data_IF_222356120730
#
_entry.id   IF_222356120730
#
_cell.length_a   1.000
_cell.length_b   1.000
_cell.length_c   1.000
_cell.angle_alpha   90.00
_cell.angle_beta   90.00
_cell.angle_gamma   90.00
#
_symmetry.space_group_name_H-M   'P 1'
#
loop_
_entity.id
_entity.type
_entity.pdbx_description
1 polymer ?
#
# COMPACT_ATOMS: atom_id res chain seq x y z
N UNK A 1 -0.17 -10.72 10.84
CA UNK A 1 -0.44 -9.30 11.26
C UNK A 1 0.24 -8.90 9.99
N UNK A 2 0.75 -9.64 9.24
CA UNK A 2 1.86 -9.04 8.02
C UNK A 2 0.95 -8.28 7.06
N UNK A 3 -0.36 -8.39 7.50
CA UNK A 3 -1.13 -8.18 5.95
C UNK A 3 -2.27 -7.24 5.98
N UNK A 4 -2.25 -6.05 7.07
CA UNK A 4 -3.28 -5.06 7.21
C UNK A 4 -2.99 -3.87 6.22
N UNK A 5 -1.70 -3.82 5.93
CA UNK A 5 -1.05 -2.76 4.95
C UNK A 5 -1.35 -3.26 3.54
N UNK A 6 -1.63 -4.33 2.98
CA UNK A 6 -2.28 -4.70 2.00
C UNK A 6 -3.50 -4.45 1.33
N UNK A 7 -3.87 -4.17 2.90
CA UNK A 7 -5.60 -3.54 2.66
C UNK A 7 -5.85 -2.54 2.27
N UNK A 8 -5.52 -1.25 3.00
CA UNK A 8 -5.07 0.41 2.49
C UNK A 8 -4.72 0.53 1.04
N UNK A 9 -3.45 -0.82 0.58
CA UNK A 9 -2.75 -0.75 -0.59
C UNK A 9 -3.82 -1.23 -1.67
N UNK A 10 -4.12 -2.37 -1.65
CA UNK A 10 -5.11 -2.85 -2.80
C UNK A 10 -6.67 -1.97 -3.17
N UNK A 11 -7.60 -1.75 -2.06
CA UNK A 11 -8.74 -1.05 -2.91
C UNK A 11 -8.84 0.34 -2.65
N UNK A 12 -6.94 0.76 -2.74
CA UNK A 12 -7.30 2.57 -2.88
C UNK A 12 -5.89 2.09 -3.99
N UNK A 13 -5.55 0.96 -4.53
CA UNK A 13 -4.82 1.01 -5.55
C UNK A 13 -5.34 0.96 -6.87
N UNK A 14 -7.16 0.23 -6.76
CA UNK A 14 -7.82 0.33 -7.34
C UNK A 14 -8.23 1.93 -8.12
N UNK A 15 -8.27 2.92 -7.26
CA UNK A 15 -8.55 3.98 -7.10
C UNK A 15 -7.48 5.32 -7.73
N UNK A 16 -6.62 4.94 -7.14
CA UNK A 16 -5.35 5.54 -7.20
C UNK A 16 -4.68 5.21 -8.58
N UNK A 17 -4.38 3.89 -8.53
CA UNK A 17 -3.47 3.99 -10.24
C UNK A 17 -4.26 4.38 -11.49
N UNK A 18 -6.03 4.18 -11.58
CA UNK A 18 -6.53 5.01 -12.34
C UNK A 18 -6.14 6.38 -12.05
N UNK A 19 -6.31 7.13 -11.40
CA UNK A 19 -6.05 9.03 -11.22
C UNK A 19 -4.07 9.05 -11.26
N UNK A 20 -3.23 8.21 -11.30
CA UNK A 20 -2.40 8.36 -11.47
C UNK A 20 -1.90 8.30 -13.03
N UNK A 21 -2.53 7.85 -13.48
CA UNK A 21 -2.10 7.20 -15.36
C UNK A 21 -2.84 8.28 -15.78
N UNK A 22 -3.95 9.04 -15.11
CA UNK A 22 -4.61 10.11 -15.81
C UNK A 22 -3.82 11.72 -15.01
N UNK A 23 -3.01 11.89 -14.45
CA UNK A 23 -2.41 12.91 -13.78
C UNK A 23 -1.30 13.23 -14.89
N UNK A 24 -0.42 12.14 -14.95
CA UNK A 24 1.43 12.01 -15.88
C UNK A 24 0.89 12.49 -17.52
N UNK A 25 -0.51 12.44 -18.20
CA UNK A 25 -0.34 13.26 -19.18
C UNK A 25 -0.28 14.33 -19.57
N UNK A 26 -0.12 15.21 -18.66
CA UNK A 26 0.32 16.80 -18.22
C UNK A 26 1.51 17.22 -18.11
N UNK A 27 2.22 16.68 -18.17
CA UNK A 27 4.21 16.54 -18.74
C UNK A 27 4.69 15.84 -19.40
N UNK A 28 4.13 15.56 -20.60
CA UNK A 28 4.83 15.45 -21.98
C UNK A 28 4.86 16.91 -22.48
N UNK A 29 6.45 17.39 -21.90
CA UNK A 29 6.99 18.37 -22.61
C UNK A 29 7.61 17.52 -23.96
N UNK A 30 7.29 17.91 -25.22
CA UNK A 30 8.11 17.81 -26.05
C UNK A 30 8.24 16.48 -26.39
N UNK A 31 8.12 15.21 -27.00
CA UNK A 31 8.86 14.69 -28.09
C UNK A 31 9.27 15.31 -29.43
N UNK A 32 10.45 15.62 -29.32
CA UNK A 32 10.87 16.45 -31.12
C UNK A 32 10.92 15.55 -32.13
N UNK A 33 10.18 15.56 -32.61
CA UNK A 33 10.01 14.78 -34.21
C UNK A 33 11.31 14.66 -35.12
N UNK A 34 11.83 13.89 -34.09
CA UNK A 34 13.45 13.31 -35.13
C UNK A 34 13.14 11.96 -35.79
N UNK A 35 12.44 12.23 -36.99
CA UNK A 35 12.35 11.07 -38.27
C UNK A 35 14.05 9.93 -37.83
N UNK A 36 14.49 9.62 -37.45
CA UNK A 36 16.11 8.95 -38.06
C UNK A 36 16.09 7.65 -36.76
N UNK A 37 15.45 6.91 -37.15
CA UNK A 37 15.79 5.18 -36.24
C UNK A 37 17.04 5.49 -36.49
N UNK A 38 18.23 5.59 -35.68
CA UNK A 38 18.89 4.96 -34.88
C UNK A 38 19.31 4.67 -33.17
N UNK A 39 18.84 3.61 -33.42
CA UNK A 39 19.13 3.02 -31.90
C UNK A 39 20.19 3.63 -30.94
N UNK A 40 19.88 4.73 -30.02
CA UNK A 40 20.59 4.86 -29.25
C UNK A 40 20.61 4.18 -28.12
N UNK A 41 21.67 3.51 -27.61
CA UNK A 41 21.19 2.33 -26.67
C UNK A 41 20.86 3.73 -25.45
N UNK A 42 19.99 3.50 -24.88
CA UNK A 42 19.48 4.52 -23.91
C UNK A 42 20.55 4.56 -22.44
N UNK A 43 21.59 5.20 -22.60
CA UNK A 43 22.37 4.83 -21.02
C UNK A 43 21.70 5.58 -20.04
N UNK A 44 22.39 4.80 -18.66
CA UNK A 44 21.81 4.84 -17.36
C UNK A 44 21.81 6.24 -17.09
N UNK A 45 20.99 7.41 -17.15
CA UNK A 45 21.48 8.70 -16.88
C UNK A 45 22.61 9.09 -15.59
N UNK A 46 23.30 10.01 -15.35
CA UNK A 46 24.38 9.66 -14.08
C UNK A 46 23.43 9.85 -12.78
N UNK A 47 23.65 9.42 -11.42
CA UNK A 47 23.33 9.49 -10.60
C UNK A 47 23.88 10.84 -10.02
N UNK A 48 23.41 12.15 -9.62
CA UNK A 48 23.19 13.35 -9.04
C UNK A 48 24.15 13.17 -7.55
N UNK A 49 25.29 13.41 -6.90
CA UNK A 49 25.75 13.15 -5.88
C UNK A 49 25.75 14.60 -5.47
N UNK A 50 24.72 15.39 -4.33
CA UNK A 50 24.77 16.10 -3.93
C UNK A 50 25.46 16.40 -2.80
N UNK A 51 26.71 16.92 -2.33
CA UNK A 51 27.52 17.13 -1.40
C UNK A 51 26.44 18.16 -0.24
N UNK A 52 26.85 19.09 -0.89
CA UNK A 52 25.89 20.08 -0.15
C UNK A 52 24.41 20.63 -0.24
N UNK A 53 23.41 20.44 0.24
CA UNK A 53 22.24 20.73 0.09
C UNK A 53 21.78 22.35 0.20
N UNK A 54 22.58 22.76 0.60
CA UNK A 54 22.32 24.39 1.26
C UNK A 54 23.04 25.13 0.60
N UNK A 55 24.35 24.93 -0.50
CA UNK A 55 24.58 25.73 -1.51
C UNK A 55 24.44 25.43 -2.63
N UNK A 56 23.47 24.23 -2.84
CA UNK A 56 23.02 23.53 -4.50
C UNK A 56 22.78 24.42 -5.36
N UNK A 57 22.87 24.34 -6.37
CA UNK A 57 22.27 25.43 -7.78
C UNK A 57 20.65 24.53 -7.97
N UNK A 58 20.30 25.58 -8.48
CA UNK A 58 18.82 25.56 -8.79
C UNK A 58 18.90 24.43 -10.21
N UNK A 59 19.56 24.28 -10.62
CA UNK A 59 19.84 22.76 -11.40
C UNK A 59 19.98 21.34 -10.99
N UNK A 60 20.74 21.59 -10.04
CA UNK A 60 21.23 20.38 -9.21
C UNK A 60 20.09 19.98 -8.04
N UNK A 61 19.37 21.14 -7.79
CA UNK A 61 18.06 20.97 -7.05
C UNK A 61 16.93 20.24 -7.76
N UNK A 62 16.52 20.78 -8.94
CA UNK A 62 15.97 20.14 -10.01
C UNK A 62 16.51 19.06 -10.25
N UNK A 63 17.65 18.33 -10.51
CA UNK A 63 18.31 17.03 -10.66
C UNK A 63 17.98 15.86 -9.49
N UNK A 64 18.02 16.63 -8.59
CA UNK A 64 17.44 15.67 -7.53
C UNK A 64 16.22 15.73 -7.39
N UNK A 65 15.69 16.07 -7.16
CA UNK A 65 13.98 16.23 -7.43
C UNK A 65 13.31 15.36 -8.96
N UNK A 66 13.82 15.17 -9.74
CA UNK A 66 13.82 14.09 -10.61
C UNK A 66 14.19 12.28 -10.16
N UNK A 67 15.28 12.70 -10.17
CA UNK A 67 15.55 11.57 -9.37
C UNK A 67 15.11 11.04 -7.99
N UNK A 68 14.17 11.92 -7.22
CA UNK A 68 13.73 11.22 -5.81
C UNK A 68 11.86 11.14 -6.75
N UNK A 69 12.05 11.70 -7.84
CA UNK A 69 10.51 11.36 -8.35
C UNK A 69 11.00 9.58 -9.50
N UNK A 70 12.21 9.47 -9.44
CA UNK A 70 12.18 8.30 -10.48
C UNK A 70 11.64 7.18 -9.44
N UNK A 71 13.13 6.94 -8.11
CA UNK A 71 12.75 6.38 -7.24
C UNK A 71 10.98 6.02 -6.67
N UNK A 72 10.66 7.36 -6.96
CA UNK A 72 9.50 7.40 -6.08
C UNK A 72 8.53 6.35 -6.90
N UNK A 73 8.66 6.16 -8.00
CA UNK A 73 7.80 5.17 -9.07
C UNK A 73 7.76 3.48 -8.55
N UNK A 74 8.85 3.57 -8.01
CA UNK A 74 9.41 1.61 -8.32
C UNK A 74 8.32 1.76 -6.56
N UNK A 75 8.23 2.42 -5.58
CA UNK A 75 7.85 1.93 -4.18
C UNK A 75 6.93 0.86 -4.27
N UNK A 76 6.32 0.80 -5.23
CA UNK A 76 5.14 -0.50 -4.72
C UNK A 76 6.12 -1.59 -5.63
N UNK A 77 6.44 -1.47 -6.34
CA UNK A 77 7.27 -2.78 -7.33
C UNK A 77 8.30 -2.91 -6.09
N UNK A 78 8.66 -2.36 -5.41
CA UNK A 78 9.91 -2.75 -3.96
C UNK A 78 8.44 -3.24 -2.63
N UNK A 79 7.42 -3.38 -2.55
CA UNK A 79 6.10 -3.21 -1.99
C UNK A 79 6.16 -4.98 -2.48
N UNK A 80 5.93 -5.39 -3.57
CA UNK A 80 5.21 -6.34 -4.15
C UNK A 80 7.05 -7.25 -3.94
N UNK A 81 7.93 -6.93 -3.80
CA UNK A 81 9.42 -7.68 -3.57
C UNK A 81 9.37 -8.23 -1.85
N UNK A 82 9.16 -7.16 -1.46
CA UNK A 82 9.27 -7.43 0.20
C UNK A 82 8.60 -8.17 0.96
N UNK A 83 7.21 -7.83 0.29
CA UNK A 83 5.46 -8.67 0.85
C UNK A 83 6.02 -10.39 1.30
N UNK A 84 6.47 -10.38 0.37
CA UNK A 84 6.81 -12.25 0.79
C UNK A 84 7.66 -12.37 1.85
N UNK A 85 8.68 -11.67 1.44
CA UNK A 85 10.12 -11.78 2.49
C UNK A 85 9.76 -11.74 4.18
N UNK A 86 8.44 -10.59 4.00
CA UNK A 86 8.07 -10.30 5.85
C UNK A 86 7.11 -11.10 6.13
N UNK A 87 6.91 -12.06 5.35
CA UNK A 87 6.02 -13.49 5.90
C UNK A 87 6.87 -14.63 5.60
N UNK A 88 7.93 -14.70 5.98
CA UNK A 88 9.22 -15.49 6.43
C UNK A 88 8.64 -15.66 7.75
N UNK A 89 8.69 -16.84 8.47
CA UNK A 89 9.46 -17.51 9.78
C UNK A 89 10.05 -16.29 10.90
N UNK A 90 9.81 -15.49 11.86
CA UNK A 90 10.61 -14.39 12.61
C UNK A 90 10.76 -13.20 12.14
N UNK A 91 10.16 -12.87 10.61
CA UNK A 91 10.54 -11.70 10.20
C UNK A 91 9.44 -10.82 11.01
N UNK A 92 8.87 -9.49 10.50
CA UNK A 92 8.11 -8.11 10.90
C UNK A 92 7.53 -7.74 9.55
N UNK A 93 6.56 -7.37 8.95
CA UNK A 93 5.96 -6.24 8.34
C UNK A 93 6.48 -5.00 8.63
N UNK A 94 7.69 -4.65 9.33
CA UNK A 94 7.91 -3.11 9.53
C UNK A 94 8.11 -2.32 8.54
N UNK A 95 8.72 -2.93 7.52
CA UNK A 95 9.35 -1.86 6.34
C UNK A 95 8.06 -1.28 5.40
N UNK A 96 7.57 -2.77 5.52
CA UNK A 96 6.18 -2.36 4.25
C UNK A 96 5.08 -0.94 4.42
N UNK A 97 4.92 -0.48 5.42
CA UNK A 97 3.81 0.76 5.31
C UNK A 97 4.87 1.60 5.03
N UNK A 98 6.46 1.70 5.05
CA UNK A 98 6.81 2.90 4.40
C UNK A 98 6.95 3.09 3.20
N UNK A 99 7.12 1.97 2.13
CA UNK A 99 7.61 1.48 1.23
C UNK A 99 6.44 2.21 0.06
N UNK A 100 5.81 3.75 0.62
CA UNK A 100 5.41 4.42 -0.31
C UNK A 100 5.84 5.59 -1.11
N UNK A 101 5.61 6.50 -2.49
CA UNK A 101 6.09 6.85 -3.36
C UNK A 101 6.69 8.10 -2.80
N UNK A 102 5.66 8.92 -1.95
CA UNK A 102 6.39 9.55 -0.65
C UNK A 102 7.01 9.42 0.23
N UNK A 103 7.16 8.89 1.09
CA UNK A 103 8.25 8.52 1.58
C UNK A 103 9.22 8.19 1.22
N UNK A 104 9.58 7.29 -0.08
CA UNK A 104 10.75 7.11 -0.72
C UNK A 104 11.38 8.55 -1.45
N UNK A 105 10.59 9.17 -1.80
CA UNK A 105 10.63 10.55 -2.74
C UNK A 105 11.63 11.40 -1.30
N UNK A 106 10.74 11.51 -0.24
CA UNK A 106 11.40 12.46 1.04
C UNK A 106 13.07 11.78 1.55
N UNK A 107 12.83 10.64 1.72
CA UNK A 107 14.24 9.59 1.89
C UNK A 107 14.96 10.32 1.15
N UNK A 108 14.99 9.88 -0.03
CA UNK A 108 16.41 10.52 -1.17
C UNK A 108 16.62 11.89 -1.04
N UNK A 109 15.27 12.76 -1.01
CA UNK A 109 15.74 13.97 -0.43
C UNK A 109 16.77 14.40 0.71
N UNK A 110 16.43 13.64 1.50
CA UNK A 110 17.26 13.29 2.80
C UNK A 110 18.71 13.71 2.75
N UNK A 111 19.39 14.79 3.18
CA UNK A 111 20.66 15.22 3.29
C UNK A 111 21.57 14.41 3.17
N UNK A 112 21.38 13.33 4.36
CA UNK A 112 21.97 12.29 5.01
C UNK A 112 21.95 11.06 3.50
N UNK A 113 21.19 11.25 2.72
CA UNK A 113 20.57 9.79 1.53
C UNK A 113 20.76 10.60 0.68
N UNK A 114 20.96 11.75 -0.26
CA UNK A 114 21.14 12.21 -1.62
C UNK A 114 22.48 11.81 -2.17
N UNK A 115 23.03 11.48 -1.04
CA UNK A 115 24.85 10.85 -1.96
C UNK A 115 25.17 9.39 -0.97
N UNK A 116 24.08 8.85 -0.60
CA UNK A 116 24.39 7.49 -0.05
C UNK A 116 24.50 6.20 -1.14
N UNK A 117 25.60 5.65 -1.26
CA UNK A 117 25.08 4.38 -1.74
C UNK A 117 23.80 3.80 -1.91
N UNK A 118 22.90 3.56 -1.08
CA UNK A 118 21.45 3.32 -1.11
C UNK A 118 20.65 4.03 -1.66
N UNK A 119 21.25 5.73 -1.95
CA UNK A 119 20.52 6.42 -2.96
C UNK A 119 20.45 5.71 -4.25
N UNK A 120 21.99 5.89 -4.43
CA UNK A 120 22.56 5.46 -5.79
C UNK A 120 21.91 3.83 -6.36
N UNK A 121 21.18 3.28 -5.37
CA UNK A 121 21.06 1.91 -5.54
C UNK A 121 19.72 1.09 -5.87
N UNK A 122 19.11 2.33 -4.92
CA UNK A 122 17.42 2.75 -5.23
C UNK A 122 17.10 3.35 -6.51
N UNK A 123 18.06 4.38 -7.12
CA UNK A 123 17.91 4.76 -8.41
C UNK A 123 17.81 4.11 -9.96
N UNK A 124 18.74 3.24 -9.25
CA UNK A 124 19.52 2.17 -10.16
C UNK A 124 18.95 1.19 -11.10
N UNK A 125 17.78 0.65 -9.38
CA UNK A 125 16.55 -0.18 -9.30
C UNK A 125 15.43 0.82 -10.14
N UNK A 126 15.18 1.25 -9.64
CA UNK A 126 14.31 2.43 -10.38
C UNK A 126 14.35 2.47 -12.18
N UNK A 127 15.50 2.66 -12.57
CA UNK A 127 16.26 2.80 -13.96
C UNK A 127 15.41 1.39 -14.68
N UNK A 128 15.95 0.73 -13.91
CA UNK A 128 15.81 -0.87 -14.48
C UNK A 128 15.03 -1.21 -14.67
N UNK A 129 14.19 -1.10 -13.43
CA UNK A 129 12.50 -2.03 -12.94
C UNK A 129 11.27 -0.83 -14.02
N UNK A 130 11.74 0.26 -14.18
CA UNK A 130 10.69 1.54 -14.59
C UNK A 130 10.90 2.27 -15.85
N UNK A 131 12.06 2.85 -15.86
CA UNK A 131 12.22 4.28 -16.64
C UNK A 131 13.27 3.61 -17.98
N UNK A 132 14.06 2.70 -17.82
CA UNK A 132 14.63 2.00 -18.93
C UNK A 132 14.37 1.80 -20.44
N UNK A 133 12.98 1.37 -19.88
CA UNK A 133 11.90 1.60 -21.56
C UNK A 133 10.26 1.77 -21.29
N UNK A 134 9.82 2.65 -22.45
CA UNK A 134 8.52 2.81 -21.90
C UNK A 134 7.29 1.50 -21.87
N UNK A 135 8.02 0.17 -22.47
CA UNK A 135 7.62 -1.19 -22.38
C UNK A 135 7.60 -1.49 -20.37
N UNK A 136 8.47 -1.30 -20.08
CA UNK A 136 8.58 -1.36 -18.32
C UNK A 136 7.21 -0.65 -17.73
N UNK A 137 7.45 0.63 -18.29
CA UNK A 137 6.07 1.11 -17.53
C UNK A 137 4.92 1.19 -17.63
N UNK A 138 4.35 0.46 -19.14
CA UNK A 138 3.03 0.27 -19.25
C UNK A 138 3.47 -1.44 -18.87
N UNK A 139 4.07 -2.15 -18.62
CA UNK A 139 4.16 -3.73 -17.66
C UNK A 139 4.07 -3.30 -16.10
N UNK A 140 3.57 -2.25 -15.56
CA UNK A 140 4.03 -1.82 -13.94
C UNK A 140 3.31 -3.04 -12.96
N UNK A 141 2.21 -2.90 -13.12
CA UNK A 141 1.34 -4.41 -12.84
C UNK A 141 1.79 -5.34 -12.67
N UNK A 142 2.08 -5.59 -14.30
CA UNK A 142 2.29 -7.49 -14.19
C UNK A 142 3.79 -7.37 -13.02
N UNK A 143 5.06 -6.48 -13.77
CA UNK A 143 6.21 -6.51 -12.76
C UNK A 143 6.14 -6.48 -11.29
N UNK A 144 4.79 -5.97 -10.73
CA UNK A 144 4.78 -5.96 -9.63
C UNK A 144 4.12 -7.74 -9.18
N UNK A 145 3.75 -8.18 -9.72
CA UNK A 145 3.11 -9.89 -9.44
C UNK A 145 4.38 -10.08 -9.96
N UNK A 146 5.11 -10.17 -10.60
CA UNK A 146 6.65 -11.29 -10.98
C UNK A 146 7.50 -10.92 -9.72
N UNK A 147 7.50 -9.88 -9.20
CA UNK A 147 8.29 -9.79 -8.16
C UNK A 147 7.67 -10.46 -6.88
N UNK A 148 6.31 -10.22 -6.69
CA UNK A 148 5.59 -11.12 -5.91
C UNK A 148 5.70 -12.44 -6.05
N UNK A 149 5.69 -13.15 -7.36
CA UNK A 149 6.04 -14.34 -7.55
C UNK A 149 7.36 -14.96 -7.07
N UNK A 150 8.23 -14.42 -7.81
CA UNK A 150 10.18 -14.66 -7.50
C UNK A 150 10.63 -14.36 -6.09
N UNK A 151 9.99 -13.51 -5.40
CA UNK A 151 10.49 -12.80 -3.73
C UNK A 151 9.71 -14.28 -3.11
N UNK A 152 8.56 -14.70 -3.21
CA UNK A 152 7.89 -15.92 -2.42
C UNK A 152 9.15 -17.31 -2.58
N UNK A 153 9.47 -17.49 -4.14
CA UNK A 153 10.26 -18.23 -4.37
C UNK A 153 11.45 -18.12 -3.40
N UNK A 154 11.97 -17.02 -3.63
CA UNK A 154 13.31 -16.97 -2.69
C UNK A 154 13.48 -17.20 -1.09
N UNK A 155 12.01 -16.46 -0.85
CA UNK A 155 11.51 -17.02 0.85
C UNK A 155 11.68 -18.39 0.81
N UNK A 156 11.28 -19.40 -0.22
CA UNK A 156 10.62 -20.59 0.30
C UNK A 156 12.34 -21.54 -0.46
N UNK A 157 13.22 -21.43 -1.11
CA UNK A 157 13.98 -21.93 -1.50
C UNK A 157 15.76 -21.28 -0.99
N UNK A 158 15.71 -19.79 -0.23
CA UNK A 158 16.90 -19.63 -0.52
C UNK A 158 17.06 -19.53 1.27
N UNK A 159 17.82 -20.00 1.77
CA UNK A 159 18.77 -19.34 2.82
C UNK A 159 18.37 -18.44 3.67
N UNK A 160 17.76 -17.74 4.56
CA UNK A 160 17.49 -16.35 4.76
C UNK A 160 17.66 -15.86 6.50
N UNK A 161 18.72 -15.15 6.20
CA UNK A 161 19.04 -14.89 8.14
C UNK A 161 18.40 -13.18 8.43
N UNK A 162 18.17 -13.36 9.61
CA UNK A 162 17.31 -12.86 10.35
C UNK A 162 18.01 -10.88 10.71
N UNK A 163 17.73 -10.01 10.15
CA UNK A 163 18.37 -9.17 10.69
C UNK A 163 17.20 -8.01 11.48
N UNK A 164 17.68 -7.69 12.60
CA UNK A 164 16.67 -6.76 13.57
C UNK A 164 17.24 -5.17 13.30
N UNK A 165 16.33 -4.45 13.24
CA UNK A 165 16.80 -2.90 13.69
C UNK A 165 17.27 -2.24 14.80
N UNK A 166 18.18 -2.17 15.23
CA UNK A 166 18.58 -1.43 16.77
C UNK A 166 17.23 -0.63 16.78
N UNK A 167 17.34 -1.01 18.75
CA UNK A 167 16.12 -0.48 19.57
C UNK A 167 15.04 -1.08 18.84
N UNK A 168 14.28 -1.60 18.05
CA UNK A 168 13.24 -2.55 17.58
C UNK A 168 13.47 -3.57 17.39
N UNK A 169 12.98 -5.00 18.30
CA UNK A 169 13.21 -5.86 18.24
C UNK A 169 12.42 -6.32 17.72
N UNK A 170 11.07 -5.85 17.58
CA UNK A 170 9.81 -6.26 16.90
C UNK A 170 9.86 -5.73 15.48
N UNK A 171 10.98 -5.01 14.86
CA UNK A 171 11.18 -4.89 13.67
C UNK A 171 11.80 -5.55 13.17
N UNK A 172 11.76 -7.01 13.08
CA UNK A 172 12.89 -8.02 12.63
C UNK A 172 12.88 -8.39 10.71
N UNK A 173 13.45 -8.44 10.36
CA UNK A 173 13.57 -8.94 8.76
C UNK A 173 14.34 -10.10 8.27
N UNK A 174 14.00 -10.95 7.38
CA UNK A 174 14.63 -12.01 7.04
C UNK A 174 15.34 -11.99 5.22
N UNK A 175 16.36 -11.90 5.25
CA UNK A 175 17.22 -11.65 4.04
C UNK A 175 18.10 -12.79 3.19
N UNK A 176 18.22 -12.98 1.91
CA UNK A 176 18.80 -14.03 1.68
C UNK A 176 20.28 -13.99 2.03
N UNK A 177 20.78 -15.00 2.63
CA UNK A 177 21.81 -15.19 3.18
C UNK A 177 23.09 -16.04 2.19
N UNK A 178 22.60 -15.60 0.91
CA UNK A 178 23.91 -16.34 0.30
C UNK A 178 24.45 -14.99 -0.76
N UNK A 179 25.64 -15.09 -1.85
CA UNK A 179 26.33 -14.04 -2.46
C UNK A 179 25.50 -13.73 -3.59
N UNK A 180 25.34 -12.67 -4.07
CA UNK A 180 24.68 -12.03 -5.29
C UNK A 180 25.00 -12.28 -6.57
N UNK A 181 25.63 -13.15 -6.82
CA UNK A 181 26.01 -14.03 -7.99
C UNK A 181 25.25 -15.15 -7.94
N UNK A 182 25.64 -15.89 -6.52
CA UNK A 182 24.66 -17.14 -6.17
C UNK A 182 23.25 -17.00 -6.34
N UNK A 183 22.52 -16.03 -6.00
CA UNK A 183 21.27 -15.79 -5.59
C UNK A 183 20.63 -15.29 -7.17
N UNK A 184 21.74 -14.40 -8.28
CA UNK A 184 21.18 -14.46 -9.50
C UNK A 184 21.30 -15.79 -9.75
N UNK A 185 22.19 -16.56 -9.77
CA UNK A 185 22.00 -18.28 -10.55
C UNK A 185 21.18 -18.66 -10.14
N UNK A 186 20.38 -18.82 -8.89
CA UNK A 186 19.60 -19.46 -8.39
C UNK A 186 18.04 -19.38 -8.94
N UNK A 187 18.23 -17.76 -8.71
CA UNK A 187 16.59 -17.48 -9.71
C UNK A 187 16.93 -16.93 -10.85
N UNK A 188 17.89 -17.29 -11.36
CA UNK A 188 17.77 -17.34 -13.35
C UNK A 188 17.46 -19.34 -13.45
N UNK A 189 18.01 -19.65 -12.71
CA UNK A 189 17.78 -21.68 -12.81
C UNK A 189 16.17 -21.65 -12.97
N UNK A 190 16.05 -20.97 -11.67
CA UNK A 190 13.76 -21.15 -11.25
C UNK A 190 13.52 -20.44 -12.43
N UNK A 191 13.74 -19.68 -12.96
CA UNK A 191 13.23 -18.66 -14.36
C UNK A 191 13.41 -19.35 -15.87
N UNK A 192 14.44 -20.67 -15.83
CA UNK A 192 14.41 -21.90 -16.92
C UNK A 192 13.61 -21.63 -17.47
N UNK A 193 13.73 -22.72 -18.64
CA UNK A 193 12.46 -23.71 -19.28
C UNK A 193 11.61 -24.65 -18.32
N UNK A 194 12.58 -25.25 -17.64
CA UNK A 194 12.22 -26.20 -16.46
C UNK A 194 12.37 -26.24 -15.10
N UNK A 195 12.59 -24.89 -15.04
CA UNK A 195 12.45 -24.23 -13.56
C UNK A 195 10.36 -23.96 -12.55
N UNK A 196 11.01 -23.95 -11.33
CA UNK A 196 9.14 -24.37 -10.81
C UNK A 196 8.76 -22.45 -11.54
N UNK A 197 9.73 -20.94 -11.99
CA UNK A 197 8.96 -20.42 -12.24
C UNK A 197 8.88 -19.89 -13.80
N UNK A 198 9.10 -21.04 -14.63
CA UNK A 198 9.15 -20.99 -16.06
C UNK A 198 8.06 -19.78 -16.81
N UNK A 199 6.33 -20.37 -16.00
CA UNK A 199 5.54 -19.34 -16.70
C UNK A 199 5.70 -17.52 -16.35
N UNK A 200 6.40 -17.69 -15.45
CA UNK A 200 6.59 -15.96 -14.94
C UNK A 200 7.71 -15.39 -15.83
N UNK A 201 8.96 -16.42 -16.47
CA UNK A 201 9.89 -16.10 -17.44
C UNK A 201 8.95 -15.89 -18.54
N UNK A 202 7.94 -16.76 -19.14
CA UNK A 202 7.20 -16.77 -20.30
C UNK A 202 6.27 -15.21 -20.16
N UNK A 203 5.91 -14.55 -19.20
CA UNK A 203 4.75 -13.79 -18.88
C UNK A 203 5.68 -12.58 -18.95
N UNK A 204 6.93 -12.52 -18.20
CA UNK A 204 7.44 -11.14 -17.80
C UNK A 204 8.84 -11.15 -19.36
N UNK A 205 8.78 -11.81 -20.25
CA UNK A 205 9.64 -11.77 -21.70
C UNK A 205 8.49 -11.10 -22.69
N UNK A 206 7.02 -11.55 -22.66
CA UNK A 206 6.12 -11.24 -23.34
C UNK A 206 4.80 -10.06 -22.68
N UNK A 207 5.33 -9.52 -21.78
CA UNK A 207 4.53 -8.64 -20.92
C UNK A 207 5.67 -6.98 -20.79
N UNK A 208 7.20 -7.75 -20.16
CA UNK A 208 7.83 -6.55 -20.00
C UNK A 208 9.16 -6.53 -20.90
N UNK A 209 9.13 -7.25 -21.91
CA UNK A 209 10.16 -7.52 -22.61
C UNK A 209 11.56 -7.39 -22.27
N UNK A 210 11.45 -8.09 -20.81
CA UNK A 210 12.54 -8.46 -20.00
C UNK A 210 13.19 -9.62 -20.42
N UNK A 211 14.14 -10.34 -20.26
CA UNK A 211 14.86 -11.42 -20.21
C UNK A 211 14.82 -12.33 -18.94
N UNK A 212 14.75 -13.70 -18.71
CA UNK A 212 14.72 -14.41 -17.51
C UNK A 212 15.72 -14.04 -16.49
N UNK A 213 17.26 -13.66 -17.58
CA UNK A 213 18.16 -14.02 -16.88
C UNK A 213 18.46 -12.28 -16.64
N UNK A 214 18.02 -11.02 -17.22
CA UNK A 214 18.10 -9.84 -16.98
C UNK A 214 17.10 -9.61 -15.62
N UNK A 215 16.04 -9.84 -15.67
CA UNK A 215 15.51 -9.93 -14.45
C UNK A 215 15.80 -10.72 -13.12
N UNK A 216 16.62 -11.78 -13.27
CA UNK A 216 17.30 -12.89 -12.54
C UNK A 216 18.54 -11.67 -11.52
N UNK A 217 19.33 -10.90 -12.33
CA UNK A 217 20.31 -10.15 -12.65
C UNK A 217 19.90 -8.97 -11.17
N UNK A 218 18.52 -8.51 -11.42
CA UNK A 218 17.58 -7.55 -10.85
C UNK A 218 17.43 -7.62 -9.19
N UNK A 219 17.51 -9.53 -8.91
CA UNK A 219 17.11 -9.94 -7.73
C UNK A 219 17.76 -8.95 -6.43
N UNK A 220 19.07 -9.64 -6.58
CA UNK A 220 20.09 -8.91 -5.37
C UNK A 220 20.08 -7.84 -5.63
N UNK A 221 19.86 -6.80 -6.08
CA UNK A 221 19.82 -5.51 -6.15
C UNK A 221 18.49 -5.27 -5.21
N UNK A 222 17.08 -5.32 -5.93
CA UNK A 222 16.30 -5.05 -4.96
C UNK A 222 16.44 -5.45 -3.63
N UNK A 223 16.95 -6.76 -3.36
CA UNK A 223 16.90 -7.22 -1.67
C UNK A 223 18.03 -6.69 -1.10
N UNK A 224 19.49 -6.32 -1.69
CA UNK A 224 20.30 -5.43 -1.27
C UNK A 224 19.69 -4.19 -0.75
N UNK A 225 18.62 -3.47 -1.87
CA UNK A 225 18.01 -1.92 -1.74
C UNK A 225 17.25 -2.46 -0.48
N UNK A 226 16.13 -3.55 -0.36
CA UNK A 226 15.51 -3.41 0.46
C UNK A 226 15.89 -3.85 1.99
N UNK A 227 17.37 -4.37 2.20
CA UNK A 227 18.26 -4.76 3.97
C UNK A 227 18.37 -3.34 3.96
N UNK A 228 18.62 -2.52 2.85
CA UNK A 228 19.30 -1.35 3.37
C UNK A 228 18.01 -0.23 4.22
N UNK A 229 16.92 -0.25 3.07
CA UNK A 229 15.71 0.48 3.17
C UNK A 229 15.27 0.26 4.81
N UNK A 230 15.20 -1.19 5.10
CA UNK A 230 15.37 -1.62 6.32
C UNK A 230 16.34 -1.55 7.50
N UNK A 231 17.54 -1.47 7.74
CA UNK A 231 18.39 -0.72 8.14
C UNK A 231 17.96 0.55 8.86
N UNK A 232 17.39 1.80 7.78
CA UNK A 232 17.05 2.88 8.01
C UNK A 232 15.43 3.17 8.34
N UNK A 233 14.79 1.80 9.05
CA UNK A 233 13.66 2.21 9.40
C UNK A 233 13.51 3.26 10.30
N UNK A 234 14.07 3.42 11.16
CA UNK A 234 13.69 4.77 12.01
C UNK A 234 14.18 5.88 11.44
N UNK A 235 15.04 5.84 10.34
CA UNK A 235 14.68 7.67 9.27
C UNK A 235 13.68 7.27 8.66
N UNK A 236 13.02 6.24 8.01
CA UNK A 236 11.79 5.93 7.14
C UNK A 236 10.74 6.29 8.45
N UNK A 237 10.50 6.23 9.25
CA UNK A 237 9.46 6.37 10.38
C UNK A 237 9.37 7.74 10.73
N UNK A 238 10.51 7.82 10.90
CA UNK A 238 10.84 9.94 11.35
C UNK A 238 10.22 10.84 10.13
N UNK A 239 10.52 10.74 8.59
CA UNK A 239 10.41 11.08 7.38
C UNK A 239 8.74 11.15 7.69
N UNK A 240 8.34 9.51 7.95
CA UNK A 240 6.50 9.55 7.67
C UNK A 240 5.99 10.57 8.36
N UNK A 241 6.32 10.31 9.97
CA UNK A 241 5.89 11.25 10.61
C UNK A 241 5.84 12.93 11.17
N UNK A 242 7.35 13.63 10.22
CA UNK A 242 7.53 14.51 9.61
C UNK A 242 6.23 15.12 8.58
N UNK A 243 5.84 14.22 7.89
CA UNK A 243 5.25 14.60 6.61
C UNK A 243 4.02 14.42 6.98
N UNK A 244 3.41 13.81 8.27
CA UNK A 244 2.10 13.84 8.88
C UNK A 244 1.61 15.11 9.64
N UNK A 245 2.87 15.26 10.40
CA UNK A 245 2.86 16.52 11.29
C UNK A 245 2.94 18.04 10.03
N UNK A 246 3.21 17.89 9.64
CA UNK A 246 3.52 19.42 8.66
C UNK A 246 2.27 19.33 7.39
N UNK A 247 1.73 18.43 7.28
CA UNK A 247 0.56 18.42 6.66
C UNK A 247 -0.82 18.34 7.16
N UNK A 248 -0.89 17.58 8.74
CA UNK A 248 -2.31 17.13 9.42
C UNK A 248 -2.29 17.32 10.44
N UNK A 249 -1.45 17.65 11.21
CA UNK A 249 -1.60 18.45 12.62
C UNK A 249 -2.98 19.21 12.72
N UNK A 250 -3.66 19.04 13.07
CA UNK A 250 -4.81 20.04 13.50
C UNK A 250 -3.87 21.40 13.62
N UNK A 251 -4.26 22.59 12.43
CA UNK A 251 -4.02 24.00 12.60
C UNK A 251 -5.01 24.41 13.76
N UNK A 252 -4.25 25.07 14.73
CA UNK A 252 -4.81 25.07 16.43
C UNK A 252 -6.22 25.21 16.34
N UNK A 253 -7.13 24.17 17.19
CA UNK A 253 -8.64 24.09 17.32
C UNK A 253 -8.99 25.10 16.74
N UNK A 254 -9.74 25.29 15.88
CA UNK A 254 -10.24 26.50 15.53
C UNK A 254 -11.40 26.80 15.91
N UNK A 255 -10.86 27.77 16.79
CA UNK A 255 -11.29 28.94 17.84
C UNK A 255 -13.32 28.92 17.00
N UNK A 256 -14.16 28.05 17.41
CA UNK A 256 -15.50 28.09 17.06
C UNK A 256 -15.62 29.08 17.79
N UNK A 257 -15.78 30.33 17.47
CA UNK A 257 -16.28 31.84 17.67
C UNK A 257 -17.88 31.63 16.94
N UNK A 258 -18.31 30.34 17.59
CA UNK A 258 -19.97 29.88 17.46
C UNK A 258 -20.75 31.21 17.38
N UNK A 259 -20.61 32.49 17.05
CA UNK A 259 -22.41 32.89 17.04
C UNK A 259 -23.47 31.78 16.80
N UNK A 260 -24.19 31.67 17.69
CA UNK A 260 -25.25 30.47 17.76
C UNK A 260 -26.04 30.64 15.82
N UNK A 261 -25.22 29.66 15.06
CA UNK A 261 -26.25 29.23 13.77
C UNK A 261 -27.60 29.00 14.26
N UNK A 262 -28.85 29.23 14.06
CA UNK A 262 -30.00 29.05 14.10
C UNK A 262 -30.45 27.70 13.85
N UNK A 263 -30.75 26.42 14.58
CA UNK A 263 -30.83 25.38 14.20
C UNK A 263 -32.38 25.18 13.00
N UNK A 264 -32.07 25.47 12.00
CA UNK A 264 -33.41 25.42 11.03
C UNK A 264 -34.42 24.02 11.67
N UNK A 265 -35.55 24.05 11.47
CA UNK A 265 -36.62 22.89 12.16
C UNK A 265 -36.16 21.70 11.12
N UNK A 266 -36.55 20.84 11.92
CA UNK A 266 -36.55 19.48 11.35
C UNK A 266 -36.82 19.26 9.74
N UNK A 267 -35.89 19.37 9.46
CA UNK A 267 -35.68 18.96 7.69
C UNK A 267 -35.03 17.91 8.01
N UNK A 268 -35.22 16.43 8.24
CA UNK A 268 -34.51 15.42 7.87
C UNK A 268 -34.57 15.09 6.75
N UNK A 269 -33.63 15.65 5.77
CA UNK A 269 -33.41 15.20 4.10
C UNK A 269 -32.86 14.06 4.62
N UNK A 270 -34.21 12.78 4.04
CA UNK A 270 -34.01 11.51 3.45
C UNK A 270 -33.96 11.68 1.94
N UNK A 271 -32.35 11.17 2.24
CA UNK A 271 -32.15 11.35 0.67
C UNK A 271 -32.72 10.90 -0.44
N UNK A 272 -33.23 11.31 -0.83
CA UNK A 272 -34.55 10.53 -1.54
C UNK A 272 -33.71 9.58 -2.71
N UNK A 273 -34.44 8.22 -2.64
CA UNK A 273 -34.53 6.89 -3.83
C UNK A 273 -34.00 7.57 -4.75
N UNK A 274 -32.63 7.37 -5.26
CA UNK A 274 -31.61 7.49 -6.22
C UNK A 274 -32.04 6.13 -7.01
N UNK A 275 -32.58 6.42 -7.99
CA UNK A 275 -32.83 5.78 -9.26
C UNK A 275 -31.10 5.45 -9.56
N UNK A 276 -31.16 4.64 -9.72
CA UNK A 276 -29.84 4.02 -10.31
C UNK A 276 -28.82 4.95 -11.28
N UNK A 277 -28.49 5.71 -10.96
CA UNK A 277 -26.85 6.61 -11.90
C UNK A 277 -25.77 5.84 -12.48
N UNK A 278 -25.60 4.97 -12.95
CA UNK A 278 -24.62 4.48 -13.71
C UNK A 278 -24.36 4.87 -14.90
N UNK A 279 -24.54 6.46 -14.72
CA UNK A 279 -24.20 7.18 -15.85
C UNK A 279 -22.52 7.62 -15.84
N UNK A 280 -21.84 6.83 -16.61
CA UNK A 280 -20.21 7.24 -16.65
C UNK A 280 -20.31 8.89 -16.97
N UNK A 281 -19.52 9.28 -16.17
CA UNK A 281 -19.15 10.79 -16.61
C UNK A 281 -19.27 10.94 -18.00
N UNK A 282 -20.16 12.41 -18.46
CA UNK A 282 -20.10 12.45 -20.00
C UNK A 282 -19.00 12.59 -20.52
N UNK A 283 -18.18 12.25 -21.93
CA UNK A 283 -17.09 12.03 -22.14
C UNK A 283 -16.47 13.68 -22.07
N UNK A 284 -17.58 14.08 -21.84
CA UNK A 284 -16.23 16.00 -21.37
C UNK A 284 -16.26 15.84 -20.03
N UNK A 285 -16.26 15.26 -18.91
CA UNK A 285 -16.24 15.56 -18.25
C UNK A 285 -14.57 15.66 -17.81
N UNK A 286 -14.36 16.72 -17.00
CA UNK A 286 -12.69 17.05 -16.51
C UNK A 286 -12.95 16.65 -15.18
N UNK A 287 -12.13 16.03 -14.69
CA UNK A 287 -12.06 15.83 -13.27
C UNK A 287 -11.56 17.34 -12.66
N UNK A 288 -12.17 18.00 -12.01
CA UNK A 288 -11.43 19.19 -11.19
C UNK A 288 -9.78 19.18 -10.38
N UNK A 289 -9.09 20.03 -10.83
CA UNK A 289 -7.77 19.22 -10.39
C UNK A 289 -7.61 19.34 -8.75
N UNK A 290 -6.97 18.48 -8.23
CA UNK A 290 -7.47 18.56 -6.25
C UNK A 290 -7.40 19.47 -5.65
N UNK A 291 -6.26 20.57 -6.03
CA UNK A 291 -6.28 21.57 -5.31
C UNK A 291 -7.32 22.70 -4.92
N UNK A 292 -8.04 22.65 -6.06
CA UNK A 292 -9.32 23.09 -6.36
C UNK A 292 -10.83 22.82 -5.58
N UNK A 293 -10.39 21.10 -5.26
CA UNK A 293 -11.34 20.27 -4.43
C UNK A 293 -11.54 20.45 -2.97
N UNK A 294 -12.58 20.70 -2.20
CA UNK A 294 -12.73 20.61 -1.22
C UNK A 294 -12.53 19.63 0.05
N UNK A 295 -11.68 19.73 0.88
CA UNK A 295 -11.07 19.30 1.86
C UNK A 295 -12.57 18.29 2.24
N UNK A 296 -12.75 16.55 2.13
CA UNK A 296 -13.53 15.84 2.79
C UNK A 296 -13.42 15.27 3.93
N UNK A 297 -13.56 15.56 4.91
CA UNK A 297 -13.63 14.30 6.25
C UNK A 297 -14.43 13.67 5.96
N UNK A 298 -14.03 12.22 5.99
CA UNK A 298 -14.76 10.96 6.19
C UNK A 298 -14.64 9.91 7.61
N UNK A 299 -15.60 9.82 8.22
CA UNK A 299 -15.32 9.10 9.47
C UNK A 299 -15.38 7.55 9.47
N UNK A 300 -14.75 6.93 9.73
CA UNK A 300 -14.59 5.71 10.07
C UNK A 300 -15.16 4.95 11.23
N UNK A 301 -16.12 3.88 11.10
CA UNK A 301 -16.04 3.02 12.33
C UNK A 301 -15.67 1.42 12.04
N UNK A 302 -14.69 1.09 12.92
CA UNK A 302 -13.83 -0.20 12.81
C UNK A 302 -14.78 -1.18 13.56
N UNK A 303 -15.28 -1.82 13.43
CA UNK A 303 -16.20 -3.35 13.79
C UNK A 303 -14.89 -4.81 14.04
N UNK A 304 -14.51 -4.79 15.08
CA UNK A 304 -13.23 -5.92 15.22
C UNK A 304 -14.09 -6.72 15.78
N UNK A 305 -14.70 -8.22 14.83
CA UNK A 305 -15.10 -9.43 15.13
C UNK A 305 -14.44 -10.26 15.93
N UNK A 306 -14.59 -10.80 16.99
CA UNK A 306 -14.05 -12.07 17.99
C UNK A 306 -14.90 -13.61 17.65
N UNK A 307 -14.10 -14.46 18.18
CA UNK A 307 -14.74 -15.77 18.60
C UNK A 307 -14.59 -16.23 19.61
N UNK A 308 -15.17 -17.08 19.92
CA UNK A 308 -15.55 -17.58 21.01
C UNK A 308 -14.63 -18.96 21.09
N UNK A 309 -13.61 -19.75 21.28
CA UNK A 309 -13.12 -21.08 21.17
C UNK A 309 -13.70 -21.81 21.96
N UNK A 310 -14.46 -23.28 21.33
CA UNK A 310 -14.98 -23.94 22.39
C UNK A 310 -14.05 -25.01 23.29
N UNK A 311 -13.12 -25.24 22.82
CA UNK A 311 -12.06 -25.52 23.00
C UNK A 311 -11.19 -25.14 24.85
N UNK A 312 -11.72 -23.93 24.80
CA UNK A 312 -11.81 -23.15 26.33
C UNK A 312 -12.66 -22.21 26.12
N UNK A 313 -13.87 -23.18 26.86
CA UNK A 313 -15.65 -21.71 26.46
C UNK A 313 -14.96 -20.22 27.33
N UNK A 314 -13.84 -20.00 28.34
CA UNK A 314 -13.13 -18.07 28.93
C UNK A 314 -12.43 -17.93 27.45
N UNK A 315 -12.13 -18.16 26.22
CA UNK A 315 -10.91 -18.13 25.39
C UNK A 315 -12.12 -16.69 24.53
N UNK A 316 -11.61 -15.63 24.48
CA UNK A 316 -12.07 -14.99 23.10
C UNK A 316 -10.75 -14.44 22.17
N UNK A 317 -11.11 -15.10 20.85
CA UNK A 317 -9.46 -14.53 19.87
C UNK A 317 -10.59 -13.73 18.76
N UNK A 318 -9.73 -12.76 18.39
CA UNK A 318 -8.18 -13.49 18.26
C UNK A 318 -7.52 -13.04 19.28
N UNK A 319 -6.75 -13.91 19.43
CA UNK A 319 -5.37 -13.00 20.14
C UNK A 319 -5.15 -11.46 20.04
N UNK A 320 -5.16 -10.64 20.99
CA UNK A 320 -4.56 -9.65 21.06
C UNK A 320 -5.48 -8.31 20.39
N UNK A 321 -6.48 -8.46 20.22
CA UNK A 321 -7.96 -7.69 19.63
C UNK A 321 -7.77 -6.44 20.38
N UNK A 322 -7.57 -6.42 21.26
CA UNK A 322 -7.23 -5.39 22.62
C UNK A 322 -6.15 -4.33 21.86
N UNK A 323 -5.05 -4.97 21.36
CA UNK A 323 -4.11 -3.69 20.42
C UNK A 323 -4.89 -3.20 19.26
N UNK A 324 -5.89 -3.62 18.54
CA UNK A 324 -6.85 -2.84 17.32
C UNK A 324 -6.43 -1.79 17.20
N UNK A 325 -7.05 -1.16 18.08
CA UNK A 325 -7.14 0.93 17.96
C UNK A 325 -5.67 1.43 17.69
N UNK A 326 -4.80 0.35 17.50
CA UNK A 326 -3.71 1.02 17.45
C UNK A 326 -2.88 0.83 16.51
N UNK A 327 -3.18 -0.18 15.69
CA UNK A 327 -3.18 -0.38 14.01
C UNK A 327 -3.91 0.05 13.32
N UNK A 328 -5.55 0.12 13.59
CA UNK A 328 -6.31 1.10 12.78
C UNK A 328 -5.56 2.20 12.87
N UNK A 329 -4.78 3.29 13.80
CA UNK A 329 -4.72 4.62 13.99
C UNK A 329 -3.52 4.61 12.54
N UNK A 330 -2.46 4.00 12.49
CA UNK A 330 -1.58 3.14 11.79
C UNK A 330 -2.04 3.17 10.41
N UNK A 331 -3.16 2.11 9.93
CA UNK A 331 -3.65 2.56 8.74
C UNK A 331 -3.62 3.58 8.19
N UNK A 332 -4.63 4.28 9.37
CA UNK A 332 -5.72 5.13 8.66
C UNK A 332 -4.74 6.57 8.36
N UNK A 333 -3.54 6.78 9.13
CA UNK A 333 -2.69 6.94 8.79
C UNK A 333 -2.58 7.06 7.21
N UNK A 334 -1.68 5.59 7.36
CA UNK A 334 -1.48 5.55 5.87
C UNK A 334 -2.28 5.57 4.46
N UNK A 335 -3.58 5.50 4.93
CA UNK A 335 -4.75 6.26 4.45
C UNK A 335 -4.84 6.94 3.80
N UNK A 336 -4.61 8.54 5.12
CA UNK A 336 -4.45 9.80 4.27
C UNK A 336 -3.10 10.30 3.94
N UNK A 337 -1.88 9.60 3.78
CA UNK A 337 -1.08 9.89 2.91
C UNK A 337 -1.48 9.28 1.62
N UNK A 338 -2.08 7.94 1.61
CA UNK A 338 -2.29 7.53 0.05
C UNK A 338 -3.57 8.49 -0.39
N UNK A 339 -4.44 8.68 0.49
CA UNK A 339 -5.83 9.71 -0.33
C UNK A 339 -5.46 11.10 -0.17
N UNK A 340 -4.30 11.65 -0.28
CA UNK A 340 -3.75 13.17 0.26
C UNK A 340 -3.94 13.62 -1.20
N UNK A 341 -3.92 13.16 -2.70
CA UNK A 341 -4.13 13.52 -3.71
C UNK A 341 -5.60 14.27 -4.44
N UNK A 342 -6.25 13.30 -3.43
CA UNK A 342 -7.94 13.49 -3.85
C UNK A 342 -8.64 14.50 -2.84
N UNK A 343 -8.14 15.36 -1.85
CA UNK A 343 -8.75 15.83 -0.81
C UNK A 343 -10.13 15.22 -0.10
N UNK A 344 -9.62 13.41 0.29
CA UNK A 344 -10.02 13.31 1.09
C UNK A 344 -9.69 12.71 2.60
N UNK A 345 -9.97 12.83 3.53
CA UNK A 345 -9.29 12.67 4.56
C UNK A 345 -10.18 11.78 5.61
N UNK A 346 -9.72 10.65 6.36
CA UNK A 346 -10.29 9.54 7.12
C UNK A 346 -9.96 9.70 8.25
N UNK A 347 -11.00 9.92 9.42
CA UNK A 347 -10.57 9.88 10.78
C UNK A 347 -11.41 8.86 11.31
N UNK A 348 -10.89 8.35 12.13
CA UNK A 348 -11.18 7.26 13.46
C UNK A 348 -12.30 7.71 14.29
N UNK A 349 -13.78 7.64 13.93
CA UNK A 349 -15.07 7.84 14.83
C UNK A 349 -14.89 6.94 16.05
N UNK A 350 -14.99 5.63 15.51
CA UNK A 350 -15.07 4.65 16.52
C UNK A 350 -14.31 3.54 16.06
N UNK A 351 -13.41 2.94 17.12
CA UNK A 351 -13.60 1.56 17.25
C UNK A 351 -13.82 0.56 17.76
N UNK A 352 -14.99 -0.85 17.75
CA UNK A 352 -15.71 -1.45 18.71
C UNK A 352 -14.98 -2.58 18.21
N UNK A 353 -14.43 -3.28 19.34
CA UNK A 353 -13.89 -4.43 20.00
C UNK A 353 -13.91 -4.74 21.37
N UNK A 354 -15.06 -4.09 21.96
CA UNK A 354 -15.60 -5.08 22.92
C UNK A 354 -17.01 -5.75 22.99
N UNK A 355 -16.49 -6.86 22.98
CA UNK A 355 -18.14 -7.78 22.70
C UNK A 355 -18.91 -7.64 23.96
N UNK A 356 -18.64 -6.81 25.10
CA UNK A 356 -19.41 -7.05 26.36
C UNK A 356 -20.45 -5.77 25.80
N UNK A 357 -20.22 -4.58 24.96
CA UNK A 357 -20.88 -4.05 25.08
C UNK A 357 -21.66 -3.73 23.48
N UNK A 358 -20.92 -4.34 22.39
CA UNK A 358 -21.48 -4.88 21.67
C UNK A 358 -21.46 -6.01 20.98
N UNK A 359 -22.87 -6.99 21.52
CA UNK A 359 -22.69 -8.46 21.24
C UNK A 359 -22.78 -8.97 20.33
N UNK A 360 -22.65 -8.32 18.97
CA UNK A 360 -22.57 -8.79 17.49
C UNK A 360 -21.09 -9.07 16.70
N UNK A 361 -20.52 -8.88 18.00
CA UNK A 361 -19.18 -8.80 17.23
C UNK A 361 -18.31 -10.04 18.09
N UNK A 362 -18.80 -10.57 18.39
CA UNK A 362 -18.80 -12.30 19.05
C UNK A 362 -19.62 -13.32 17.97
N UNK A 363 -18.43 -13.93 17.43
CA UNK A 363 -18.76 -15.46 16.77
C UNK A 363 -18.81 -16.55 17.38
N UNK A 364 -19.56 -17.21 17.37
CA UNK A 364 -19.81 -18.42 18.14
C UNK A 364 -19.06 -19.85 18.13
N UNK A 365 -17.66 -19.15 16.67
CA UNK A 365 -16.70 -20.41 16.90
C UNK A 365 -15.62 -19.68 16.03
N UNK A 366 -14.35 -19.88 15.70
CA UNK A 366 -13.52 -19.71 14.87
C UNK A 366 -13.84 -19.93 13.28
N UNK A 367 -14.16 -21.13 13.25
CA UNK A 367 -14.99 -21.80 11.94
C UNK A 367 -15.57 -20.46 11.54
N UNK A 368 -16.49 -20.36 12.39
CA UNK A 368 -17.53 -19.28 11.76
C UNK A 368 -17.02 -17.83 11.24
N UNK A 369 -15.80 -17.28 11.93
CA UNK A 369 -15.17 -16.47 12.31
C UNK A 369 -14.43 -16.53 10.77
N UNK A 370 -13.99 -17.37 10.33
CA UNK A 370 -12.87 -17.10 8.89
C UNK A 370 -13.67 -17.42 7.96
N UNK A 371 -15.34 -18.22 8.18
CA UNK A 371 -16.29 -18.22 6.94
C UNK A 371 -17.04 -16.52 7.15
N UNK A 372 -17.16 -15.97 7.76
CA UNK A 372 -17.72 -14.97 7.86
C UNK A 372 -17.75 -13.57 6.15
N UNK A 373 -16.52 -13.40 5.42
CA UNK A 373 -16.25 -12.62 4.81
C UNK A 373 -16.91 -13.65 3.31
N UNK A 374 -16.82 -14.95 3.11
CA UNK A 374 -17.74 -15.56 2.41
C UNK A 374 -18.83 -16.24 2.13
N UNK A 375 -19.57 -16.27 3.58
CA UNK A 375 -20.95 -16.58 3.93
C UNK A 375 -21.54 -15.66 3.03
N UNK A 376 -22.51 -15.51 1.76
CA UNK A 376 -23.18 -14.59 0.97
C UNK A 376 -24.75 -14.99 1.94
N UNK A 377 -25.38 -16.11 2.07
CA UNK A 377 -26.26 -16.64 2.20
C UNK A 377 -27.01 -17.30 3.29
N UNK A 378 -25.98 -17.46 4.47
CA UNK A 378 -25.89 -17.74 5.77
C UNK A 378 -26.39 -17.06 6.81
N UNK A 379 -26.93 -17.29 7.83
CA UNK A 379 -27.42 -15.96 8.58
C UNK A 379 -26.36 -15.73 9.75
N UNK A 380 -25.12 -15.84 9.33
CA UNK A 380 -24.04 -15.64 9.82
C UNK A 380 -22.98 -15.09 8.92
N UNK A 381 -23.78 -14.70 7.91
CA UNK A 381 -22.97 -13.98 6.77
C UNK A 381 -23.18 -12.64 7.11
N UNK A 382 -21.50 -11.92 7.36
CA UNK A 382 -21.39 -10.74 7.59
C UNK A 382 -21.95 -9.40 6.65
N UNK A 383 -22.37 -9.86 5.60
CA UNK A 383 -23.69 -9.31 4.95
C UNK A 383 -24.95 -8.97 5.84
N UNK A 384 -25.23 -10.30 6.14
CA UNK A 384 -26.22 -9.84 7.06
C UNK A 384 -26.19 -9.05 8.22
N UNK A 385 -25.00 -9.49 9.11
CA UNK A 385 -24.69 -8.61 10.53
C UNK A 385 -24.52 -7.08 10.38
N UNK A 386 -23.73 -6.97 8.84
CA UNK A 386 -22.98 -5.56 8.93
C UNK A 386 -24.73 -4.72 8.45
N UNK A 387 -25.69 -5.27 7.79
CA UNK A 387 -27.34 -4.92 7.46
C UNK A 387 -27.79 -4.21 8.92
N UNK A 388 -27.56 -4.99 9.80
CA UNK A 388 -28.41 -4.95 11.01
C UNK A 388 -27.59 -3.93 11.62
N UNK A 389 -26.71 -3.31 11.69
CA UNK A 389 -25.57 -2.83 12.64
C UNK A 389 -24.36 -2.27 12.14
N UNK A 390 -24.62 -1.17 10.73
CA UNK A 390 -24.36 -0.07 10.09
C UNK A 390 -25.48 0.80 10.43
N UNK A 391 -25.68 1.22 11.38
CA UNK A 391 -26.67 2.37 11.92
C UNK A 391 -26.28 4.09 12.19
N UNK A 392 -24.83 3.83 11.62
CA UNK A 392 -23.81 4.97 11.41
C UNK A 392 -24.09 5.59 10.00
N UNK A 393 -24.48 4.40 9.06
CA UNK A 393 -24.74 4.91 7.48
C UNK A 393 -25.81 6.01 7.11
N UNK A 394 -25.89 7.29 6.50
CA UNK A 394 -24.36 7.43 5.51
C UNK A 394 -23.16 8.17 5.93
N UNK A 395 -23.35 8.45 7.49
CA UNK A 395 -22.76 9.25 8.09
C UNK A 395 -21.09 9.09 8.19
N UNK A 396 -21.01 7.76 7.86
CA UNK A 396 -19.34 6.96 8.36
C UNK A 396 -19.87 5.43 7.63
N UNK A 397 -18.00 5.63 7.17
CA UNK A 397 -17.77 4.24 6.31
C UNK A 397 -17.76 3.21 7.34
N UNK A 398 -18.50 1.99 7.49
CA UNK A 398 -18.05 1.20 8.13
C UNK A 398 -17.85 -0.30 7.58
N UNK A 399 -16.25 -0.33 8.74
CA UNK A 399 -15.29 -1.51 8.33
C UNK A 399 -15.47 -2.32 9.34
N UNK A 400 -15.62 -3.86 8.66
CA UNK A 400 -15.54 -5.03 9.42
C UNK A 400 -14.40 -5.75 9.19
N UNK A 401 -13.85 -6.15 10.42
CA UNK A 401 -12.43 -7.16 10.16
C UNK A 401 -12.21 -8.04 11.10
N UNK A 402 -12.52 -9.30 10.34
CA UNK A 402 -12.99 -11.02 10.63
C UNK A 402 -11.76 -11.75 9.54
N UNK A 403 -12.24 -13.35 10.40
CA UNK A 403 -11.33 -13.85 9.34
C UNK A 403 -9.91 -13.80 9.43
N UNK A 404 -8.67 -14.46 9.79
CA UNK A 404 -7.20 -15.00 9.27
C UNK A 404 -6.79 -15.57 8.22
N UNK A 405 -5.63 -15.05 7.44
CA UNK A 405 -4.48 -16.50 6.65
C UNK A 405 -5.14 -17.38 6.36
N UNK A 406 -5.95 -18.09 7.56
CA UNK A 406 -6.27 -19.58 7.47
C UNK A 406 -7.43 -19.79 7.04
N UNK A 407 -8.07 -19.00 6.38
CA UNK A 407 -9.83 -18.33 6.14
C UNK A 407 -9.90 -19.38 4.70
N UNK A 408 -9.28 -20.43 4.33
CA UNK A 408 -9.32 -21.22 2.58
C UNK A 408 -9.78 -20.36 1.54
N UNK A 409 -9.49 -18.79 1.40
CA UNK A 409 -9.69 -18.19 0.63
C UNK A 409 -8.41 -17.09 0.46
N UNK A 410 -8.05 -16.61 -0.93
CA UNK A 410 -7.00 -15.84 -1.11
C UNK A 410 -7.63 -14.41 -1.20
N UNK A 411 -8.46 -14.24 -0.60
CA UNK A 411 -9.35 -12.46 -0.71
C UNK A 411 -8.73 -11.84 0.26
N UNK A 412 -8.02 -10.92 0.18
CA UNK A 412 -7.83 -9.85 1.45
C UNK A 412 -9.08 -9.39 2.31
N UNK A 413 -10.11 -8.87 1.65
CA UNK A 413 -11.31 -8.08 2.11
C UNK A 413 -12.08 -7.61 0.78
N UNK A 414 -13.27 -6.99 0.91
CA UNK A 414 -13.73 -6.57 -0.57
C UNK A 414 -14.80 -5.55 0.14
N UNK A 415 -15.27 -4.50 -0.91
CA UNK A 415 -16.06 -3.38 -0.56
C UNK A 415 -17.03 -3.73 -1.51
N UNK A 416 -18.50 -2.99 -1.22
CA UNK A 416 -19.72 -2.87 -1.51
C UNK A 416 -19.83 -1.14 -2.04
N UNK A 417 -19.50 -0.90 -3.91
CA UNK A 417 -19.78 0.09 -4.57
C UNK A 417 -20.98 0.41 -4.42
N UNK A 418 -21.71 1.86 -4.65
CA UNK A 418 -23.17 2.04 -4.54
C UNK A 418 -22.93 1.72 -6.25
N UNK A 419 -24.43 1.06 -5.96
CA UNK A 419 -26.08 1.89 -6.10
C UNK A 419 -26.20 0.32 -4.65
N UNK A 420 -25.55 -0.55 -4.91
CA UNK A 420 -26.15 -1.02 -2.65
C UNK A 420 -26.23 -0.41 -2.20
N UNK A 421 -27.17 -0.79 -0.92
CA UNK A 421 -27.91 0.57 -0.32
C UNK A 421 -26.70 0.59 0.91
N UNK A 422 -25.74 0.08 0.97
CA UNK A 422 -24.63 -0.06 1.82
C UNK A 422 -23.13 0.42 1.48
N UNK A 423 -22.32 1.42 1.65
CA UNK A 423 -21.03 1.67 1.42
C UNK A 423 -20.14 0.53 2.39
N UNK A 424 -19.56 -0.79 2.49
CA UNK A 424 -19.22 -1.17 3.14
C UNK A 424 -18.16 -1.83 3.13
N UNK A 425 -16.81 -1.73 3.98
CA UNK A 425 -15.38 -2.65 3.82
C UNK A 425 -15.48 -3.84 4.47
N UNK A 426 -15.06 -4.85 4.00
CA UNK A 426 -15.27 -6.27 5.05
C UNK A 426 -13.63 -6.67 4.74
N UNK A 427 -13.14 -7.03 6.05
CA UNK A 427 -11.08 -6.67 6.14
C UNK A 427 -11.04 -8.29 6.70
N UNK A 428 -10.07 -8.86 6.17
CA UNK A 428 -9.31 -9.88 6.88
C UNK A 428 -9.03 -9.45 8.03
N UNK A 429 -9.00 -9.68 9.36
CA UNK A 429 -7.86 -10.05 10.67
C UNK A 429 -6.87 -10.26 10.81
N UNK A 430 -5.49 -10.70 10.31
CA UNK A 430 -4.43 -11.76 9.83
C UNK A 430 -3.69 -11.83 11.62
N UNK A 431 -3.97 -12.70 12.04
CA UNK A 431 -2.76 -13.08 13.18
C UNK A 431 -0.92 -12.96 12.68
#
# INVERSE_FOLDING_TARGET
MAFYNRLASHAIFYFLVLHALLRDNTLVVRASNETGQQGSIETEPPFLVLIDTVNASSIEIHKLHEQASNVSAVAYLLFGAVEPLSSAPGSSNALVPYLTPLTLRFYILHPERANSSVGKALYKVSWSLYWSSPTLQACFQDMHKFLGKVFTWVRDNIPLRLQEVPGQPKASAMWPNIGSLELTAAVASALSSSGPLHDTAILLSSSCGLTATAFAALVPNISSVLKELHKDLTLLQNLTKEMYDANWTPQQPYQDNATKVPEPPNRRRQLQTITYVNVMPPSTFIPAAPATLPNVLVPLIFHILLYQDYASLDSIGPKEYDQAPSYIDRMVLQMNLMAKPTNFQFVVKEVRNDYKKYGYLLLGSRARWLEAPFCRKCSTGIFNLARSYVSDWPRSINIFVVSDSSGGSQIAGYAFTPPTRLLQFIFRGCH
#
